data_IF_381089064420
#
_entry.id   IF_381089064420
#
_cell.length_a   1.000
_cell.length_b   1.000
_cell.length_c   1.000
_cell.angle_alpha   90.00
_cell.angle_beta   90.00
_cell.angle_gamma   90.00
#
_symmetry.space_group_name_H-M   'P 1'
#
loop_
_entity.id
_entity.type
_entity.pdbx_description
1 polymer ?
#
# COMPACT_ATOMS: atom_id res chain seq x y z
N UNK A 1 -23.79 68.87 -73.12
CA UNK A 1 -21.95 68.89 -73.03
C UNK A 1 -21.88 68.71 -71.69
N UNK A 2 -20.85 68.20 -71.24
CA UNK A 2 -20.25 67.35 -70.22
C UNK A 2 -19.42 68.43 -69.49
N UNK A 3 -20.22 69.30 -69.17
CA UNK A 3 -19.17 70.47 -68.21
C UNK A 3 -18.46 69.63 -67.18
N UNK A 4 -16.82 69.19 -67.52
CA UNK A 4 -16.41 68.53 -65.69
C UNK A 4 -16.31 69.92 -65.19
N UNK A 5 -17.67 69.88 -63.87
CA UNK A 5 -17.78 71.04 -63.37
C UNK A 5 -17.54 70.64 -62.28
N UNK A 6 -17.03 71.59 -60.97
CA UNK A 6 -16.02 71.58 -59.93
C UNK A 6 -16.41 70.17 -59.29
N UNK A 7 -18.34 70.40 -59.20
CA UNK A 7 -18.94 69.36 -58.66
C UNK A 7 -18.75 67.86 -58.81
N UNK A 8 -18.24 67.81 -59.69
CA UNK A 8 -17.83 66.26 -59.98
C UNK A 8 -16.37 65.84 -59.35
N UNK A 9 -15.52 66.88 -59.22
CA UNK A 9 -14.70 66.79 -57.76
C UNK A 9 -15.27 66.57 -57.05
N UNK A 10 -16.15 67.66 -55.95
CA UNK A 10 -16.89 67.53 -54.70
C UNK A 10 -17.27 66.16 -54.71
N UNK A 11 -18.06 65.76 -55.82
CA UNK A 11 -18.66 64.70 -55.53
C UNK A 11 -17.78 63.03 -55.11
N UNK A 12 -16.83 63.26 -55.79
CA UNK A 12 -15.30 61.84 -55.54
C UNK A 12 -14.91 62.63 -54.04
N UNK A 13 -14.22 63.40 -53.92
CA UNK A 13 -14.05 63.90 -52.49
C UNK A 13 -15.25 63.20 -51.81
N UNK A 14 -16.65 63.59 -51.37
CA UNK A 14 -17.44 63.23 -50.88
C UNK A 14 -17.58 61.82 -50.51
N UNK A 15 -18.02 60.84 -51.75
CA UNK A 15 -17.43 59.07 -52.00
C UNK A 15 -16.39 58.78 -51.32
N UNK A 16 -14.78 59.41 -51.37
CA UNK A 16 -14.03 58.97 -50.60
C UNK A 16 -13.97 59.05 -49.37
N UNK A 17 -14.63 60.69 -48.84
CA UNK A 17 -14.79 60.60 -47.13
C UNK A 17 -15.99 59.63 -46.95
N UNK A 18 -16.91 59.73 -47.25
CA UNK A 18 -17.76 58.62 -47.11
C UNK A 18 -17.09 57.45 -46.71
N UNK A 19 -16.72 56.49 -47.74
CA UNK A 19 -15.63 55.14 -47.51
C UNK A 19 -14.89 55.00 -46.50
N UNK A 20 -14.23 56.22 -46.24
CA UNK A 20 -13.05 56.27 -45.11
C UNK A 20 -13.54 56.27 -44.29
N UNK A 21 -15.11 57.05 -43.27
CA UNK A 21 -16.06 57.24 -42.25
C UNK A 21 -16.71 55.93 -42.28
N UNK A 22 -17.07 54.76 -43.70
CA UNK A 22 -17.74 53.74 -43.28
C UNK A 22 -16.59 52.61 -42.95
N UNK A 23 -15.30 52.69 -43.46
CA UNK A 23 -13.79 51.45 -43.03
C UNK A 23 -13.80 51.99 -41.63
N UNK A 24 -13.83 52.51 -40.83
CA UNK A 24 -13.39 53.09 -39.55
C UNK A 24 -14.75 52.59 -39.12
N UNK A 25 -15.94 53.32 -38.95
CA UNK A 25 -16.78 53.00 -38.45
C UNK A 25 -17.46 51.42 -38.28
N UNK A 26 -17.38 50.62 -39.82
CA UNK A 26 -18.25 49.71 -39.46
C UNK A 26 -17.30 48.15 -40.02
N UNK A 27 -16.45 48.38 -40.27
CA UNK A 27 -15.26 47.56 -41.46
C UNK A 27 -14.38 47.29 -40.21
N UNK A 28 -14.05 47.90 -39.42
CA UNK A 28 -12.99 47.64 -38.33
C UNK A 28 -13.58 47.16 -37.26
N UNK A 29 -14.96 47.36 -36.55
CA UNK A 29 -15.51 46.49 -35.88
C UNK A 29 -16.08 45.47 -35.97
N UNK A 30 -16.49 45.39 -37.11
CA UNK A 30 -16.99 43.96 -37.53
C UNK A 30 -15.97 43.18 -37.55
N UNK A 31 -15.16 43.45 -38.28
CA UNK A 31 -13.37 42.43 -38.40
C UNK A 31 -13.12 42.24 -36.37
N UNK A 32 -13.57 43.29 -36.02
CA UNK A 32 -12.90 42.65 -34.46
C UNK A 32 -13.75 41.99 -33.85
N UNK A 33 -15.38 41.55 -34.02
CA UNK A 33 -16.03 41.16 -33.36
C UNK A 33 -15.93 39.80 -34.09
N UNK A 34 -15.61 39.40 -35.53
CA UNK A 34 -15.30 38.14 -35.74
C UNK A 34 -14.14 37.41 -35.47
N UNK A 35 -12.94 38.07 -35.24
CA UNK A 35 -12.03 37.98 -34.65
C UNK A 35 -12.01 37.22 -32.89
N UNK A 36 -12.66 38.07 -32.52
CA UNK A 36 -12.84 38.07 -30.52
C UNK A 36 -13.92 36.87 -30.88
N UNK A 37 -14.55 35.91 -31.81
CA UNK A 37 -15.78 35.45 -31.72
C UNK A 37 -14.95 34.14 -31.94
N UNK A 38 -14.10 33.89 -33.10
CA UNK A 38 -12.75 32.94 -33.21
C UNK A 38 -12.28 32.48 -32.52
N UNK A 39 -11.39 33.55 -31.67
CA UNK A 39 -10.58 33.32 -30.84
C UNK A 39 -11.33 32.71 -29.47
N UNK A 40 -12.55 33.17 -29.09
CA UNK A 40 -13.61 32.63 -28.05
C UNK A 40 -13.62 31.29 -28.62
N UNK A 41 -14.26 30.66 -29.41
CA UNK A 41 -14.31 29.37 -29.67
C UNK A 41 -13.17 28.40 -29.98
N UNK A 42 -11.81 28.85 -31.27
CA UNK A 42 -10.94 28.42 -30.42
C UNK A 42 -10.19 28.25 -29.01
N UNK A 43 -10.04 29.43 -28.32
CA UNK A 43 -9.94 29.32 -26.53
C UNK A 43 -10.47 28.22 -26.40
N UNK A 44 -12.41 27.92 -26.30
CA UNK A 44 -12.63 27.04 -25.67
C UNK A 44 -12.39 25.82 -26.10
N UNK A 45 -12.46 25.55 -27.09
CA UNK A 45 -11.94 24.02 -27.73
C UNK A 45 -10.37 23.67 -27.34
N UNK A 46 -9.69 24.60 -27.45
CA UNK A 46 -8.04 24.36 -26.56
C UNK A 46 -8.30 24.35 -25.25
N UNK A 47 -8.91 24.73 -24.46
CA UNK A 47 -9.78 24.86 -22.98
C UNK A 47 -10.05 23.42 -22.57
N UNK A 48 -10.87 22.88 -23.75
CA UNK A 48 -11.53 21.44 -23.70
C UNK A 48 -10.57 20.57 -23.44
N UNK A 49 -9.67 20.61 -24.60
CA UNK A 49 -9.03 20.14 -24.77
C UNK A 49 -7.59 19.39 -23.77
N UNK A 50 -7.41 20.11 -23.12
CA UNK A 50 -6.18 20.72 -22.16
C UNK A 50 -7.03 19.89 -21.02
N UNK A 51 -8.03 20.48 -20.48
CA UNK A 51 -9.14 20.28 -19.57
C UNK A 51 -9.30 18.48 -19.42
N UNK A 52 -9.40 17.89 -20.91
CA UNK A 52 -9.80 16.52 -21.15
C UNK A 52 -8.40 15.55 -20.80
N UNK A 53 -7.45 16.21 -21.57
CA UNK A 53 -5.88 15.46 -21.19
C UNK A 53 -5.36 15.60 -20.07
N UNK A 54 -5.46 16.79 -19.41
CA UNK A 54 -4.96 16.85 -17.60
C UNK A 54 -6.06 15.94 -16.84
N UNK A 55 -7.57 15.39 -17.43
CA UNK A 55 -8.34 14.67 -16.86
C UNK A 55 -7.47 13.44 -16.43
N UNK A 56 -7.11 12.51 -17.81
CA UNK A 56 -6.81 11.61 -18.47
C UNK A 56 -5.43 11.70 -17.59
N UNK A 57 -4.46 12.81 -17.48
CA UNK A 57 -3.18 12.57 -17.17
C UNK A 57 -3.48 12.09 -15.31
N UNK A 58 -4.45 12.67 -14.76
CA UNK A 58 -4.58 12.58 -13.24
C UNK A 58 -5.52 11.34 -13.08
N UNK A 59 -6.27 10.69 -14.05
CA UNK A 59 -6.76 9.81 -13.71
C UNK A 59 -5.41 8.64 -13.89
N UNK A 60 -4.74 8.69 -14.87
CA UNK A 60 -3.30 7.57 -15.23
C UNK A 60 -2.32 7.30 -13.66
N UNK A 61 -2.16 9.19 -13.29
CA UNK A 61 -1.56 9.23 -11.75
C UNK A 61 -2.45 8.50 -10.90
N UNK A 62 -3.68 8.75 -10.36
CA UNK A 62 -3.87 8.01 -9.37
C UNK A 62 -4.33 6.49 -9.60
N UNK A 63 -4.66 5.85 -10.66
CA UNK A 63 -4.74 4.47 -10.82
C UNK A 63 -3.43 3.90 -10.90
N UNK A 64 -2.13 4.74 -12.03
CA UNK A 64 -0.90 4.10 -11.06
C UNK A 64 -0.24 4.63 -9.64
N UNK A 65 -0.84 5.24 -8.81
CA UNK A 65 -0.08 5.69 -7.48
C UNK A 65 -1.20 4.00 -6.81
N UNK A 66 -2.85 4.16 -7.05
CA UNK A 66 -3.42 2.92 -6.59
C UNK A 66 -2.63 1.86 -6.59
N UNK A 67 -2.05 1.20 -7.53
CA UNK A 67 -1.20 0.10 -8.04
C UNK A 67 -0.31 -0.49 -7.23
N UNK A 68 1.30 0.87 -7.44
CA UNK A 68 2.30 1.11 -6.57
C UNK A 68 1.66 0.89 -4.78
N UNK A 69 0.76 1.37 -4.78
CA UNK A 69 0.47 1.09 -3.20
C UNK A 69 -0.29 0.11 -2.69
N UNK A 70 -1.02 -0.55 -3.60
CA UNK A 70 -1.87 -2.26 -3.56
C UNK A 70 -0.49 -2.57 -3.51
N UNK A 71 0.79 -2.94 -4.27
CA UNK A 71 1.76 -3.68 -4.75
C UNK A 71 2.67 -3.58 -3.41
N UNK A 72 2.83 -1.83 -2.80
CA UNK A 72 3.50 -2.07 -1.60
C UNK A 72 3.39 -2.80 -0.03
N UNK A 73 1.58 -2.71 0.16
CA UNK A 73 1.10 -2.69 0.84
C UNK A 73 1.48 -4.35 1.17
N UNK A 74 0.37 -5.14 -0.37
CA UNK A 74 0.80 -6.57 -0.45
C UNK A 74 2.54 -6.99 -0.15
N UNK A 75 3.30 -6.87 -0.20
CA UNK A 75 4.62 -6.60 -0.06
C UNK A 75 5.19 -6.63 1.43
N UNK A 76 4.53 -5.63 1.78
CA UNK A 76 4.95 -4.91 3.78
C UNK A 76 3.77 -6.23 4.44
N UNK A 77 2.72 -7.08 3.68
CA UNK A 77 1.70 -7.74 4.01
C UNK A 77 2.52 -9.58 4.34
N UNK A 78 3.22 -9.61 2.96
CA UNK A 78 3.90 -10.22 2.73
C UNK A 78 5.15 -11.02 3.82
N UNK A 79 5.74 -10.20 3.26
CA UNK A 79 7.19 -10.02 5.10
C UNK A 79 6.65 -9.83 6.06
N UNK A 80 5.45 -9.36 6.53
CA UNK A 80 4.92 -9.63 8.15
C UNK A 80 4.83 -10.71 8.30
N UNK A 81 3.98 -11.43 7.54
CA UNK A 81 3.40 -12.96 7.41
C UNK A 81 4.61 -13.72 7.58
N UNK A 82 6.12 -13.79 6.53
CA UNK A 82 7.04 -14.21 6.86
C UNK A 82 7.73 -14.04 7.84
N UNK A 83 7.64 -12.96 8.19
CA UNK A 83 8.17 -13.03 9.57
C UNK A 83 7.84 -13.51 10.55
N UNK A 84 6.47 -13.31 10.85
CA UNK A 84 5.57 -13.86 11.67
C UNK A 84 6.00 -15.62 12.13
N UNK A 85 5.67 -16.21 10.64
CA UNK A 85 5.50 -18.08 10.61
C UNK A 85 7.61 -17.98 11.08
N UNK A 86 8.43 -17.42 10.59
CA UNK A 86 9.74 -17.64 11.03
C UNK A 86 10.26 -17.92 12.39
N UNK A 87 9.44 -16.23 13.38
CA UNK A 87 9.24 -16.74 14.80
C UNK A 87 8.88 -16.83 15.33
N UNK A 88 7.60 -17.62 14.53
CA UNK A 88 6.60 -18.71 15.10
C UNK A 88 6.92 -20.19 15.52
N UNK A 89 8.10 -20.49 14.18
CA UNK A 89 8.58 -21.80 13.77
C UNK A 89 10.07 -21.40 15.07
N UNK A 90 10.31 -21.06 14.88
CA UNK A 90 11.70 -20.35 15.59
C UNK A 90 11.57 -20.64 17.38
N UNK A 91 9.92 -20.26 17.92
CA UNK A 91 9.44 -20.18 19.43
C UNK A 91 9.18 -21.52 19.40
N UNK A 92 8.66 -22.25 18.56
CA UNK A 92 7.52 -23.93 18.83
C UNK A 92 9.25 -24.74 18.83
N UNK A 93 10.09 -24.70 18.14
CA UNK A 93 11.79 -25.21 17.88
C UNK A 93 11.94 -25.27 19.49
N UNK A 94 12.12 -23.99 19.79
CA UNK A 94 12.62 -23.48 21.30
C UNK A 94 11.90 -23.70 22.29
N UNK A 95 10.66 -24.35 22.00
CA UNK A 95 9.75 -24.90 22.75
C UNK A 95 9.49 -26.02 23.43
N UNK A 96 10.07 -26.78 22.09
CA UNK A 96 10.13 -28.31 21.94
C UNK A 96 11.63 -28.90 22.51
N UNK A 97 12.98 -27.90 22.30
CA UNK A 97 14.09 -27.78 22.81
C UNK A 97 13.62 -28.06 24.37
N UNK A 98 13.57 -27.23 25.00
CA UNK A 98 12.93 -27.07 26.56
C UNK A 98 12.35 -28.32 26.80
N UNK A 99 11.16 -28.63 26.47
CA UNK A 99 10.50 -29.84 26.95
C UNK A 99 11.30 -31.04 26.89
N UNK A 100 11.87 -31.25 25.65
CA UNK A 100 12.79 -32.53 25.54
C UNK A 100 14.07 -32.33 26.64
N UNK A 101 14.63 -31.39 27.03
CA UNK A 101 15.57 -31.19 27.79
C UNK A 101 15.16 -31.03 29.89
N UNK A 102 13.54 -30.69 29.52
CA UNK A 102 12.73 -31.31 31.25
C UNK A 102 12.82 -32.39 31.27
N UNK A 103 12.20 -33.27 29.76
CA UNK A 103 12.14 -34.48 29.97
C UNK A 103 13.06 -35.10 30.20
N UNK A 104 14.08 -35.36 29.64
CA UNK A 104 15.73 -35.95 29.89
C UNK A 104 16.17 -35.47 31.29
N UNK A 105 16.22 -34.31 31.89
CA UNK A 105 16.07 -34.41 33.76
C UNK A 105 15.21 -35.04 34.25
N UNK A 106 14.18 -35.11 34.18
CA UNK A 106 13.11 -36.24 34.47
C UNK A 106 13.06 -37.70 35.10
N UNK A 107 13.53 -37.66 33.81
CA UNK A 107 13.84 -39.13 33.22
C UNK A 107 14.90 -39.84 34.28
N UNK A 108 15.97 -38.54 33.96
CA UNK A 108 17.24 -39.02 34.68
C UNK A 108 16.90 -38.96 36.60
N UNK A 109 16.53 -38.06 37.15
CA UNK A 109 15.98 -37.72 37.99
C UNK A 109 15.03 -39.37 38.86
N UNK A 110 13.75 -39.68 37.93
CA UNK A 110 13.36 -41.07 38.09
C UNK A 110 14.46 -42.13 38.47
N UNK A 111 15.09 -42.00 36.96
CA UNK A 111 16.68 -43.29 37.66
C UNK A 111 17.42 -43.14 38.68
N UNK A 112 18.12 -42.07 39.18
CA UNK A 112 18.45 -41.93 40.28
C UNK A 112 17.75 -42.01 41.84
N UNK A 113 16.60 -41.96 41.60
CA UNK A 113 15.61 -42.54 43.02
C UNK A 113 15.46 -43.89 42.81
N UNK A 114 15.04 -44.33 41.41
CA UNK A 114 14.75 -45.78 41.60
C UNK A 114 16.32 -46.69 41.92
N UNK A 115 17.46 -46.18 41.62
CA UNK A 115 18.66 -46.30 41.92
C UNK A 115 18.61 -46.40 43.58
N UNK A 116 18.43 -45.11 44.35
CA UNK A 116 18.32 -45.02 45.23
C UNK A 116 17.25 -45.75 46.63
N UNK A 117 16.49 -45.57 46.06
CA UNK A 117 15.31 -47.33 46.48
C UNK A 117 15.69 -47.97 46.73
N UNK A 118 16.17 -48.58 45.61
CA UNK A 118 16.55 -50.19 45.60
C UNK A 118 17.76 -50.25 46.84
N UNK A 119 18.83 -49.54 46.61
CA UNK A 119 19.63 -49.55 47.98
C UNK A 119 19.30 -49.13 49.35
N UNK A 120 18.13 -48.83 48.93
CA UNK A 120 17.34 -48.29 50.61
C UNK A 120 16.59 -50.10 51.10
N UNK A 121 16.04 -50.10 50.06
CA UNK A 121 15.48 -51.88 50.05
C UNK A 121 16.07 -53.04 50.03
N UNK A 122 17.63 -52.96 49.52
CA UNK A 122 18.98 -53.48 50.23
C UNK A 122 19.48 -53.50 51.37
N UNK A 123 19.30 -52.10 52.21
CA UNK A 123 19.58 -51.81 53.17
C UNK A 123 18.58 -52.37 54.09
N UNK A 124 17.52 -52.04 54.02
CA UNK A 124 16.38 -52.63 54.83
C UNK A 124 15.82 -54.72 54.22
N UNK A 125 17.06 -55.22 53.49
CA UNK A 125 15.97 -56.87 53.51
C UNK A 125 16.75 -57.30 54.41
N UNK A 126 18.19 -57.09 55.50
CA UNK A 126 18.43 -57.57 56.37
C UNK A 126 17.37 -57.95 57.33
N UNK A 127 16.42 -56.50 58.05
CA UNK A 127 15.55 -56.63 59.03
C UNK A 127 14.25 -57.08 58.72
N UNK A 128 14.32 -56.91 57.17
CA UNK A 128 12.77 -57.67 57.09
C UNK A 128 12.60 -59.37 56.55
N UNK A 129 14.13 -59.52 56.38
CA UNK A 129 14.46 -61.37 56.52
C UNK A 129 14.17 -61.31 57.80
N UNK A 130 14.69 -61.22 58.82
CA UNK A 130 14.84 -61.36 60.54
C UNK A 130 13.55 -61.17 61.06
N UNK A 131 12.70 -60.04 60.60
CA UNK A 131 10.68 -60.11 60.98
C UNK A 131 10.22 -60.88 60.37
N UNK A 132 10.53 -61.51 58.76
CA UNK A 132 10.21 -62.96 58.33
C UNK A 132 10.52 -63.93 58.88
N UNK A 133 11.95 -64.21 59.43
CA UNK A 133 12.14 -65.27 59.94
C UNK A 133 11.46 -65.32 61.17
N UNK A 134 11.49 -64.56 62.06
CA UNK A 134 11.08 -64.68 63.52
C UNK A 134 9.30 -64.99 63.57
N UNK A 135 8.54 -64.19 62.00
CA UNK A 135 6.85 -64.58 62.14
C UNK A 135 6.96 -66.06 61.55
N UNK A 136 7.85 -66.69 60.69
CA UNK A 136 7.45 -67.91 60.40
C UNK A 136 7.98 -69.17 61.53
N UNK A 137 9.49 -68.26 62.33
CA UNK A 137 9.58 -69.55 63.85
C UNK A 137 8.38 -69.35 64.77
N UNK A 138 7.37 -68.39 64.53
CA UNK A 138 7.02 -67.99 65.80
C UNK A 138 7.46 -67.39 67.13
N UNK A 139 8.70 -67.09 67.10
CA UNK A 139 9.32 -66.55 68.15
C UNK A 139 10.61 -65.73 67.41
N UNK A 140 10.50 -64.53 67.85
CA UNK A 140 11.57 -62.80 68.21
C UNK A 140 13.16 -63.97 68.10
N UNK A 141 13.89 -63.40 67.21
CA UNK A 141 15.23 -63.95 67.46
C UNK A 141 15.92 -62.36 67.86
#
# INVERSE_FOLDING_TARGET
>A
MITMDITLVMQIVNMIILMFVLNVVIYKPVRKVLRDRADKLQGMSDGIAKLEDNARRRQDEVDSKMATASGKAKAALDGARAEAQAAGDARLAAIKAEADGVKEKELGDVRSEIVAARKDLQAGLEGFATAMAGKILGRSL
#
